data_IF_710554586374
#
_entry.id   IF_710554586374
#
_cell.length_a   1.000
_cell.length_b   1.000
_cell.length_c   1.000
_cell.angle_alpha   90.00
_cell.angle_beta   90.00
_cell.angle_gamma   90.00
#
_symmetry.space_group_name_H-M   'P 1'
#
loop_
_entity.id
_entity.type
_entity.pdbx_description
1 polymer ?
#
# COMPACT_ATOMS: atom_id res chain seq x y z
N UNK A 1 -22.70 -36.59 16.85
CA UNK A 1 -21.94 -36.02 15.31
C UNK A 1 -22.68 -34.61 15.79
N UNK A 2 -22.21 -33.46 15.91
CA UNK A 2 -22.86 -32.09 16.48
C UNK A 2 -22.82 -31.13 14.87
N UNK A 3 -23.52 -30.74 15.07
CA UNK A 3 -23.95 -29.91 13.55
C UNK A 3 -22.87 -28.30 14.39
N UNK A 4 -22.19 -27.96 13.28
CA UNK A 4 -20.84 -27.08 13.73
C UNK A 4 -21.82 -25.91 12.89
N UNK A 5 -23.22 -25.35 13.36
CA UNK A 5 -23.89 -24.20 13.48
C UNK A 5 -22.89 -22.83 12.78
N UNK A 6 -22.25 -22.52 11.07
CA UNK A 6 -22.42 -22.00 10.58
C UNK A 6 -22.63 -20.33 11.38
N UNK A 7 -21.69 -20.01 12.27
CA UNK A 7 -21.23 -18.77 13.08
C UNK A 7 -20.84 -17.72 11.51
N UNK A 8 -21.83 -17.46 10.98
CA UNK A 8 -21.09 -16.09 10.39
C UNK A 8 -20.67 -15.01 11.52
N UNK A 9 -19.71 -14.54 11.04
CA UNK A 9 -18.42 -13.78 11.83
C UNK A 9 -19.68 -12.49 11.39
N UNK A 10 -19.65 -11.43 11.92
CA UNK A 10 -20.61 -10.01 12.33
C UNK A 10 -19.65 -9.47 11.20
N UNK A 11 -21.06 -8.94 10.22
CA UNK A 11 -20.09 -8.00 9.27
C UNK A 11 -19.66 -7.11 9.79
N UNK A 12 -18.60 -6.57 9.12
CA UNK A 12 -17.37 -5.55 9.79
C UNK A 12 -18.13 -4.48 7.99
N UNK A 13 -18.98 -3.93 9.03
CA UNK A 13 -19.41 -2.64 7.51
C UNK A 13 -17.95 -1.00 7.93
N UNK A 14 -17.28 -1.25 7.33
CA UNK A 14 -15.97 -0.38 7.84
C UNK A 14 -16.43 0.74 7.02
N UNK A 15 -17.26 2.08 7.27
CA UNK A 15 -17.15 3.10 7.14
C UNK A 15 -15.85 3.96 6.75
N UNK A 16 -15.13 3.92 5.42
CA UNK A 16 -14.52 5.16 5.34
C UNK A 16 -14.89 5.92 4.90
N UNK A 17 -15.27 7.13 5.66
CA UNK A 17 -16.02 8.47 4.90
C UNK A 17 -14.61 9.57 4.62
N UNK A 18 -13.46 8.68 4.92
CA UNK A 18 -12.44 9.63 4.15
C UNK A 18 -11.14 8.83 3.85
N UNK A 19 -9.96 9.35 3.09
CA UNK A 19 -8.88 8.43 2.79
C UNK A 19 -8.45 8.24 3.85
N UNK A 20 -7.99 7.34 4.12
CA UNK A 20 -6.88 7.17 5.78
C UNK A 20 -5.41 8.24 6.33
N UNK A 21 -5.77 9.13 5.09
CA UNK A 21 -4.22 10.24 5.30
C UNK A 21 -4.62 11.27 5.05
N UNK A 22 -4.92 12.44 5.74
CA UNK A 22 -5.15 13.86 5.15
C UNK A 22 -3.74 14.45 5.17
N UNK A 23 -2.81 13.91 4.91
CA UNK A 23 -1.46 14.69 4.63
C UNK A 23 -1.23 14.86 3.22
N UNK A 24 -1.93 14.19 2.11
CA UNK A 24 -1.89 14.44 0.77
C UNK A 24 -2.72 15.50 0.19
N UNK A 25 -2.40 17.24 0.97
CA UNK A 25 -3.55 18.00 0.48
C UNK A 25 -4.28 18.21 -1.26
N UNK A 26 -2.88 17.84 -1.98
CA UNK A 26 -2.70 18.12 -3.35
C UNK A 26 -3.67 17.02 -4.07
N UNK A 27 -4.14 15.52 -3.51
CA UNK A 27 -4.79 14.99 -4.08
C UNK A 27 -5.77 15.43 -4.15
N UNK A 28 -6.93 15.27 -4.89
CA UNK A 28 -8.06 15.14 -4.99
C UNK A 28 -8.75 14.07 -4.46
N UNK A 29 -9.33 14.29 -3.18
CA UNK A 29 -10.30 12.99 -2.54
C UNK A 29 -11.11 12.77 -3.52
N UNK A 30 -11.34 11.07 -3.20
CA UNK A 30 -11.69 10.13 -4.43
C UNK A 30 -12.98 9.44 -2.95
N UNK A 31 -14.04 9.55 -3.75
CA UNK A 31 -15.59 8.84 -2.76
C UNK A 31 -14.95 7.52 -3.10
N UNK A 32 -14.78 6.91 -1.95
CA UNK A 32 -14.35 5.38 -2.33
C UNK A 32 -15.53 4.48 -1.99
N UNK A 33 -16.75 5.19 -1.22
CA UNK A 33 -18.01 4.28 -1.24
C UNK A 33 -18.04 3.37 -0.28
N UNK A 34 -19.62 2.74 0.25
CA UNK A 34 -19.46 1.94 1.03
C UNK A 34 -19.23 0.49 0.34
N UNK A 35 -18.15 -0.10 1.09
CA UNK A 35 -17.97 -1.37 0.78
C UNK A 35 -18.98 -2.79 1.83
N UNK A 36 -19.78 -3.19 1.09
CA UNK A 36 -19.76 -4.75 1.77
C UNK A 36 -19.55 -6.06 1.36
N UNK A 37 -19.04 -6.59 2.23
CA UNK A 37 -18.36 -7.74 1.89
C UNK A 37 -19.24 -9.04 2.00
N UNK A 38 -19.90 -9.02 1.31
CA UNK A 38 -21.12 -10.53 1.84
C UNK A 38 -20.19 -11.87 1.95
N UNK A 39 -19.21 -11.88 1.04
CA UNK A 39 -18.40 -13.37 0.86
C UNK A 39 -17.02 -13.22 1.45
N UNK A 40 -17.09 -13.14 2.67
CA UNK A 40 -15.84 -12.97 2.99
C UNK A 40 -14.81 -13.95 2.58
N UNK A 41 -15.03 -15.43 2.66
CA UNK A 41 -14.28 -16.52 2.19
C UNK A 41 -13.50 -16.35 0.77
N UNK A 42 -14.79 -15.69 -0.06
CA UNK A 42 -14.47 -15.58 -1.40
C UNK A 42 -13.07 -14.43 -1.78
N UNK A 43 -12.68 -13.62 -0.51
CA UNK A 43 -12.17 -12.40 -0.55
C UNK A 43 -11.03 -13.02 -0.11
N UNK A 44 -10.78 -14.37 1.12
CA UNK A 44 -9.69 -14.58 1.37
C UNK A 44 -9.17 -15.39 0.36
N UNK A 45 -9.93 -16.04 -0.06
CA UNK A 45 -9.40 -17.35 -1.74
C UNK A 45 -8.26 -15.84 -2.70
N UNK A 46 -9.38 -15.22 -2.85
CA UNK A 46 -8.73 -13.98 -4.05
C UNK A 46 -7.41 -13.72 -2.71
N UNK A 47 -7.27 -12.97 -2.27
CA UNK A 47 -6.24 -12.53 -1.20
C UNK A 47 -4.82 -13.57 -1.01
N UNK A 48 -5.59 -15.10 -0.85
CA UNK A 48 -4.56 -15.93 -1.08
C UNK A 48 -3.58 -16.51 -2.29
N UNK A 49 -4.46 -16.26 -3.62
CA UNK A 49 -4.01 -16.50 -4.78
C UNK A 49 -3.11 -14.97 -5.16
N UNK A 50 -3.69 -13.86 -5.19
CA UNK A 50 -2.57 -12.55 -5.01
C UNK A 50 -1.70 -13.15 -3.92
N UNK A 51 -1.78 -13.63 -2.93
CA UNK A 51 -0.23 -13.77 -2.15
C UNK A 51 0.87 -14.30 -2.16
N UNK A 52 0.33 -15.45 -3.27
CA UNK A 52 1.08 -16.28 -3.97
C UNK A 52 1.92 -15.45 -5.68
N UNK A 53 1.27 -15.24 -6.21
CA UNK A 53 1.30 -14.45 -7.63
C UNK A 53 1.98 -13.05 -7.28
N UNK A 54 1.47 -12.31 -6.54
CA UNK A 54 2.07 -11.02 -6.70
C UNK A 54 3.72 -10.34 -7.10
N UNK A 55 4.58 -11.19 -6.54
CA UNK A 55 5.45 -10.49 -6.85
C UNK A 55 6.21 -11.72 -8.21
N UNK A 56 5.61 -12.76 -8.98
CA UNK A 56 5.78 -13.06 -10.33
C UNK A 56 5.47 -12.32 -11.11
N UNK A 57 3.87 -11.52 -11.05
CA UNK A 57 3.65 -10.43 -12.17
C UNK A 57 4.87 -9.62 -12.65
N UNK A 58 4.99 -9.98 -14.37
CA UNK A 58 6.29 -9.16 -14.74
C UNK A 58 5.73 -7.49 -14.59
N UNK A 59 4.88 -7.30 -14.23
CA UNK A 59 3.61 -5.66 -14.77
C UNK A 59 3.53 -5.24 -13.65
N UNK A 60 3.72 -5.87 -12.15
CA UNK A 60 4.37 -5.77 -10.99
C UNK A 60 3.83 -3.92 -11.05
N UNK A 61 3.32 -2.96 -10.22
CA UNK A 61 3.12 -1.78 -10.23
C UNK A 61 2.68 -1.46 -8.39
N UNK A 62 3.21 -0.09 -7.76
CA UNK A 62 2.76 0.27 -6.91
C UNK A 62 1.15 0.22 -6.15
N UNK A 63 0.46 0.09 -7.32
CA UNK A 63 -0.98 0.08 -7.43
C UNK A 63 -1.09 -1.13 -6.79
N UNK A 64 -0.81 -2.06 -7.36
CA UNK A 64 -0.77 -3.98 -6.81
C UNK A 64 -0.13 -3.88 -5.82
N UNK A 65 0.98 -3.37 -5.20
CA UNK A 65 1.15 -3.07 -3.96
C UNK A 65 0.23 -2.52 -2.63
N UNK A 66 0.20 -1.75 -3.02
CA UNK A 66 -0.76 -0.86 -2.36
C UNK A 66 -2.37 -1.69 -2.12
N UNK A 67 -3.17 -2.17 -3.59
CA UNK A 67 -4.30 -2.79 -2.81
C UNK A 67 -4.02 -4.30 -2.42
N UNK A 68 -2.93 -4.86 -2.29
CA UNK A 68 -2.54 -5.75 -1.54
C UNK A 68 -2.23 -5.47 -0.18
N UNK A 69 -1.42 -5.08 0.39
CA UNK A 69 -0.85 -4.39 1.82
C UNK A 69 -2.48 -3.96 2.11
N UNK A 70 -3.13 -3.49 1.17
CA UNK A 70 -4.60 -2.48 2.09
C UNK A 70 -5.59 -4.11 2.50
N UNK A 71 -5.86 -4.93 1.48
CA UNK A 71 -6.55 -5.99 1.61
C UNK A 71 -5.86 -6.96 2.67
N UNK A 72 -4.46 -7.12 2.82
CA UNK A 72 -4.15 -7.59 3.93
C UNK A 72 -4.18 -7.31 5.18
N UNK A 73 -4.00 -5.65 5.60
CA UNK A 73 -4.37 -5.24 6.86
C UNK A 73 -5.92 -5.48 6.91
N UNK A 74 -7.00 -5.42 6.19
CA UNK A 74 -8.34 -5.55 6.61
C UNK A 74 -8.72 -6.87 6.52
N UNK A 75 -7.90 -7.65 6.14
CA UNK A 75 -8.20 -9.13 6.47
C UNK A 75 -7.18 -9.70 7.83
N UNK A 76 -6.54 -8.96 8.70
CA UNK A 76 -6.04 -9.26 9.93
C UNK A 76 -5.05 -10.17 9.02
N UNK A 77 -4.43 -10.29 8.18
CA UNK A 77 -3.36 -11.22 7.88
C UNK A 77 -1.97 -10.85 8.25
N UNK A 78 -1.37 -12.40 8.82
CA UNK A 78 0.05 -11.67 9.15
C UNK A 78 1.00 -11.41 7.89
N UNK A 79 1.83 -10.15 8.14
CA UNK A 79 2.65 -9.17 7.78
C UNK A 79 3.69 -9.52 7.15
N UNK A 80 4.25 -10.71 7.76
CA UNK A 80 5.58 -11.10 7.70
C UNK A 80 6.17 -11.62 6.38
N UNK A 81 4.86 -12.68 6.19
CA UNK A 81 5.51 -13.21 4.85
C UNK A 81 5.38 -12.48 3.58
N UNK A 82 6.36 -12.00 2.47
CA UNK A 82 6.74 -11.33 1.88
C UNK A 82 7.44 -9.72 1.65
N UNK A 83 7.52 -9.47 2.95
CA UNK A 83 7.75 -8.06 3.87
C UNK A 83 8.81 -7.68 3.30
N UNK A 84 9.66 -8.28 2.86
CA UNK A 84 10.98 -8.18 2.42
C UNK A 84 11.28 -7.59 1.16
N UNK A 85 10.38 -8.03 0.71
CA UNK A 85 10.31 -8.57 -1.16
C UNK A 85 9.34 -7.10 -2.04
N UNK A 86 8.17 -7.28 -0.76
CA UNK A 86 7.86 -6.01 -0.87
C UNK A 86 8.45 -4.37 -1.05
N UNK A 87 9.09 -4.89 0.36
CA UNK A 87 9.88 -3.47 0.81
C UNK A 87 11.12 -2.95 -0.59
N UNK A 88 11.83 -3.97 -0.78
CA UNK A 88 12.62 -3.44 -2.23
C UNK A 88 12.14 -3.35 -3.62
N UNK A 89 10.88 -4.28 -3.81
CA UNK A 89 10.12 -3.58 -4.72
C UNK A 89 9.74 -1.93 -4.60
N UNK A 90 9.16 -1.52 -3.83
CA UNK A 90 8.71 -0.07 -3.22
C UNK A 90 10.34 0.27 -3.09
N UNK A 91 11.27 0.12 -3.16
CA UNK A 91 12.80 0.96 -2.57
C UNK A 91 13.49 1.08 -4.54
N UNK A 92 12.85 -0.15 -4.90
CA UNK A 92 13.58 0.28 -6.55
C UNK A 92 12.10 0.96 -7.64
N UNK A 93 11.37 1.57 -7.02
CA UNK A 93 10.33 2.51 -7.53
C UNK A 93 10.94 4.25 -7.04
N UNK A 94 11.97 4.01 -6.39
CA UNK A 94 12.65 5.43 -5.86
C UNK A 94 13.19 6.30 -7.04
N UNK A 95 12.78 7.25 -6.75
CA UNK A 95 13.50 8.43 -7.44
C UNK A 95 14.31 9.54 -6.78
N UNK A 96 15.66 9.74 -6.71
CA UNK A 96 15.94 10.82 -6.36
C UNK A 96 16.60 11.78 -7.26
N UNK A 97 16.27 13.05 -7.47
CA UNK A 97 16.67 14.52 -8.14
C UNK A 97 16.75 15.19 -7.52
N UNK A 98 18.25 15.96 -7.42
CA UNK A 98 18.18 17.49 -6.95
C UNK A 98 17.78 17.36 -5.35
N UNK A 99 18.07 17.01 -4.65
CA UNK A 99 17.15 16.43 -3.12
C UNK A 99 15.52 16.54 -2.87
N UNK A 100 15.55 15.82 -4.31
CA UNK A 100 13.81 15.65 -3.84
C UNK A 100 13.50 14.38 -4.77
N UNK A 101 12.96 13.54 -3.46
CA UNK A 101 12.57 12.11 -3.30
C UNK A 101 11.24 11.38 -3.28
N UNK A 102 10.85 11.09 -4.68
CA UNK A 102 9.62 10.72 -5.00
C UNK A 102 9.43 9.01 -5.84
N UNK A 103 8.38 8.51 -6.41
CA UNK A 103 8.35 7.07 -6.71
C UNK A 103 8.12 7.15 -7.81
N UNK A 104 8.62 6.29 -8.69
CA UNK A 104 7.53 6.02 -9.98
C UNK A 104 6.54 4.78 -9.94
N UNK A 105 5.22 4.86 -10.82
CA UNK A 105 4.55 3.15 -10.82
C UNK A 105 5.39 2.29 -10.38
N UNK A 106 6.26 1.91 -11.15
CA UNK A 106 7.21 0.64 -11.10
C UNK A 106 8.51 0.50 -11.79
N UNK A 107 9.47 -0.26 -11.08
CA UNK A 107 10.92 -0.41 -11.78
C UNK A 107 11.68 -0.08 -13.46
N UNK A 108 10.49 0.11 -14.15
CA UNK A 108 10.70 -0.39 -15.46
C UNK A 108 10.29 0.17 -16.09
N UNK A 109 9.37 1.95 -15.12
CA UNK A 109 8.72 2.41 -15.69
C UNK A 109 9.34 3.86 -16.08
N UNK A 110 9.52 4.30 -17.57
CA UNK A 110 10.06 5.11 -17.76
C UNK A 110 9.51 6.62 -17.56
N UNK A 111 8.45 6.44 -16.96
CA UNK A 111 7.95 8.02 -16.33
C UNK A 111 8.63 9.08 -15.17
N UNK A 112 8.77 9.94 -14.94
CA UNK A 112 9.30 10.65 -13.73
C UNK A 112 8.31 10.26 -12.47
N UNK A 113 8.77 10.50 -11.37
CA UNK A 113 8.18 10.52 -10.03
C UNK A 113 7.26 11.60 -10.02
N UNK A 114 6.27 11.25 -9.71
CA UNK A 114 4.59 11.34 -9.10
C UNK A 114 4.09 11.02 -7.94
N UNK A 115 3.31 12.72 -7.55
CA UNK A 115 2.65 12.05 -5.99
C UNK A 115 1.82 11.13 -5.87
N UNK A 116 1.09 10.48 -7.02
CA UNK A 116 0.37 9.24 -6.44
C UNK A 116 1.37 8.25 -6.44
N UNK A 117 2.11 7.51 -7.56
CA UNK A 117 2.93 6.64 -7.25
C UNK A 117 3.75 7.24 -5.71
N UNK A 118 4.27 8.05 -5.35
CA UNK A 118 4.70 8.01 -3.77
C UNK A 118 3.44 8.33 -2.93
N UNK A 119 3.02 8.48 -2.87
CA UNK A 119 1.13 8.22 -1.98
C UNK A 119 1.55 6.40 -2.21
N UNK A 120 1.00 6.21 -3.18
CA UNK A 120 1.10 4.26 -3.27
C UNK A 120 2.08 3.76 -2.00
N UNK A 121 3.63 4.11 -2.92
CA UNK A 121 4.98 3.88 -2.09
C UNK A 121 4.65 3.86 -0.01
N UNK A 122 4.38 5.19 0.27
CA UNK A 122 4.35 5.27 1.80
C UNK A 122 3.06 4.80 2.28
N UNK A 123 2.20 5.02 1.89
CA UNK A 123 0.33 4.15 2.16
C UNK A 123 1.24 2.68 2.42
N UNK A 124 2.11 2.18 1.32
CA UNK A 124 2.46 0.48 1.20
C UNK A 124 3.20 0.08 2.28
N UNK A 125 3.98 1.17 2.63
CA UNK A 125 5.70 1.04 3.26
C UNK A 125 4.48 0.85 4.76
N UNK A 126 3.64 1.93 4.77
CA UNK A 126 2.85 1.74 6.45
C UNK A 126 1.95 0.45 6.08
N UNK A 127 1.54 0.23 5.67
CA UNK A 127 0.64 -1.05 5.65
C UNK A 127 1.27 -2.40 6.13
N UNK A 128 2.58 -2.32 5.25
CA UNK A 128 3.16 -3.46 5.90
C UNK A 128 4.37 -3.04 7.46
N UNK A 129 4.44 -2.07 7.80
CA UNK A 129 4.94 -1.58 9.13
C UNK A 129 6.53 -1.27 8.84
N UNK A 130 6.73 -0.93 7.58
CA UNK A 130 7.96 -0.55 7.22
C UNK A 130 8.13 0.78 7.17
N UNK A 131 7.58 1.56 7.29
CA UNK A 131 7.43 3.33 6.78
C UNK A 131 8.58 3.80 7.66
N UNK A 132 8.60 3.56 9.09
CA UNK A 132 9.42 4.35 10.27
C UNK A 132 11.01 4.10 9.59
N UNK A 133 11.62 2.42 9.91
CA UNK A 133 12.45 1.95 8.88
C UNK A 133 12.90 2.36 7.84
N UNK A 134 12.00 3.02 7.09
CA UNK A 134 12.50 3.54 5.72
C UNK A 134 12.99 4.58 6.16
N UNK A 135 12.00 5.67 6.93
CA UNK A 135 12.58 6.83 7.42
C UNK A 135 14.20 7.03 8.27
N UNK A 136 14.19 5.76 9.16
CA UNK A 136 15.56 5.86 9.37
C UNK A 136 16.35 5.33 9.14
N UNK A 137 16.91 4.85 7.75
CA UNK A 137 17.37 3.92 6.72
C UNK A 137 18.92 5.00 6.62
N UNK A 138 18.42 6.31 6.18
CA UNK A 138 20.07 7.65 5.61
C UNK A 138 19.45 8.34 6.81
N UNK A 139 18.91 8.49 8.34
CA UNK A 139 18.59 9.47 8.92
C UNK A 139 17.29 10.49 8.92
N UNK A 140 16.48 10.31 10.07
CA UNK A 140 15.26 10.28 9.48
C UNK A 140 14.67 12.03 9.30
N UNK A 141 15.71 12.63 9.14
CA UNK A 141 15.01 14.09 9.08
C UNK A 141 15.36 14.54 7.60
N UNK A 142 16.20 13.65 6.65
CA UNK A 142 16.92 13.58 5.07
C UNK A 142 15.79 13.19 4.37
N UNK A 143 15.35 12.00 4.56
CA UNK A 143 14.19 11.48 3.76
C UNK A 143 12.56 12.37 3.84
N UNK A 144 12.46 12.55 4.98
CA UNK A 144 11.28 13.16 5.40
C UNK A 144 11.03 14.50 4.62
N UNK A 145 12.30 15.48 4.38
CA UNK A 145 12.74 16.98 3.98
C UNK A 145 12.64 17.03 2.60
N UNK A 146 13.29 15.27 1.54
CA UNK A 146 13.26 15.19 0.01
C UNK A 146 11.95 14.54 -0.15
N UNK A 147 11.07 14.09 0.22
CA UNK A 147 9.84 13.91 0.24
C UNK A 147 8.98 15.15 0.32
N UNK A 148 8.92 15.64 1.26
CA UNK A 148 8.29 17.19 1.63
C UNK A 148 8.82 17.73 0.38
N UNK A 149 9.71 18.45 -0.25
CA UNK A 149 10.17 18.93 -1.15
C UNK A 149 9.66 18.58 -2.45
N UNK A 150 10.08 17.97 -2.73
CA UNK A 150 9.34 17.05 -3.72
C UNK A 150 7.49 17.30 -4.39
N UNK A 151 6.79 16.98 -3.19
CA UNK A 151 5.58 16.81 -3.14
C UNK A 151 5.20 18.74 -3.16
N UNK A 152 6.33 19.97 -2.69
CA UNK A 152 6.17 21.37 -2.60
C UNK A 152 6.55 21.70 -3.95
N UNK A 153 7.71 21.25 -4.62
CA UNK A 153 8.13 21.42 -6.29
C UNK A 153 7.02 21.14 -7.72
N UNK A 154 5.88 20.02 -7.66
CA UNK A 154 5.38 20.07 -8.12
C UNK A 154 3.98 21.14 -8.08
#
# INVERSE_FOLDING_TARGET
>A
MTNVDEKFAYPYITKFKKEPFISFVQIKKRDIGNFYIKNYSKLADFFHFLKKNLLEDPNLTLENVFWYSLLQKYLKEVKKKNRREIFKFIINCEIRQYAHLGFKLSPASLKQPDIYSTYLALSSLNNIGLLEEFFESEGQSHIKEEIKDFILSL
#
